data_IF_397968048909
#
_entry.id   IF_397968048909
#
_cell.length_a   1.000
_cell.length_b   1.000
_cell.length_c   1.000
_cell.angle_alpha   90.00
_cell.angle_beta   90.00
_cell.angle_gamma   90.00
#
_symmetry.space_group_name_H-M   'P 1'
#
loop_
_entity.id
_entity.type
_entity.pdbx_description
1 polymer ?
#
# COMPACT_ATOMS: atom_id res chain seq x y z
N UNK A 1 -27.50 13.03 -3.42
CA UNK A 1 -28.20 13.65 -4.79
C UNK A 1 -29.11 12.30 -5.57
N UNK A 2 -28.06 11.45 -5.72
CA UNK A 2 -28.83 9.67 -6.61
C UNK A 2 -30.03 9.02 -5.94
N UNK A 3 -29.22 8.50 -4.59
CA UNK A 3 -29.94 8.13 -3.30
C UNK A 3 -31.64 9.00 -2.75
N UNK A 4 -31.31 10.22 -2.46
CA UNK A 4 -32.38 10.75 -2.05
C UNK A 4 -33.35 10.77 -3.59
N UNK A 5 -32.79 10.31 -5.17
CA UNK A 5 -34.19 10.71 -6.20
C UNK A 5 -34.52 9.46 -6.51
N UNK A 6 -34.01 8.38 -5.66
CA UNK A 6 -34.71 6.81 -5.25
C UNK A 6 -33.97 5.98 -6.72
N UNK A 7 -32.89 6.61 -7.55
CA UNK A 7 -32.27 6.05 -8.43
C UNK A 7 -31.30 4.96 -7.58
N UNK A 8 -30.71 4.04 -8.45
CA UNK A 8 -29.70 2.97 -7.95
C UNK A 8 -28.44 3.40 -7.74
N UNK A 9 -27.85 3.30 -6.92
CA UNK A 9 -25.53 3.52 -6.94
C UNK A 9 -25.50 2.27 -5.75
N UNK A 10 -24.35 1.50 -6.86
CA UNK A 10 -24.08 0.10 -5.99
C UNK A 10 -22.51 0.30 -5.66
N UNK A 11 -21.59 1.33 -6.33
CA UNK A 11 -20.36 1.32 -6.04
C UNK A 11 -19.83 2.88 -6.04
N UNK A 12 -18.93 3.39 -5.78
CA UNK A 12 -17.95 4.56 -5.61
C UNK A 12 -16.36 4.04 -6.10
N UNK A 13 -16.05 4.23 -7.44
CA UNK A 13 -15.14 4.42 -8.47
C UNK A 13 -14.05 5.42 -7.57
N UNK A 14 -12.55 4.84 -7.23
CA UNK A 14 -11.74 6.02 -6.79
C UNK A 14 -10.67 5.66 -8.46
N UNK A 15 -10.07 6.73 -8.75
CA UNK A 15 -9.82 6.23 -10.26
C UNK A 15 -8.18 5.72 -9.70
N UNK A 16 -7.18 6.40 -8.52
CA UNK A 16 -6.03 6.38 -7.76
C UNK A 16 -5.10 6.86 -8.66
N UNK A 17 -5.05 8.09 -9.43
CA UNK A 17 -3.86 8.15 -9.78
C UNK A 17 -3.15 9.04 -8.62
N UNK A 18 -2.18 8.65 -8.31
CA UNK A 18 -1.07 9.02 -7.05
C UNK A 18 0.20 9.54 -7.73
N UNK A 19 1.17 10.49 -6.91
CA UNK A 19 2.10 10.71 -6.89
C UNK A 19 3.19 9.79 -5.92
N UNK A 20 4.22 9.20 -6.52
CA UNK A 20 5.41 8.64 -5.67
C UNK A 20 6.08 9.62 -4.69
N UNK A 21 5.32 8.89 -2.65
CA UNK A 21 6.38 10.23 -1.88
C UNK A 21 4.81 10.73 -1.56
N UNK A 22 3.89 10.61 -2.01
CA UNK A 22 2.89 11.39 -1.52
C UNK A 22 1.28 10.73 -1.05
N UNK A 23 1.53 8.98 -1.52
CA UNK A 23 0.74 8.27 -0.66
C UNK A 23 0.73 8.61 0.97
N UNK A 24 -0.49 8.72 1.21
CA UNK A 24 -0.92 9.19 2.89
C UNK A 24 -0.64 7.46 3.70
N UNK A 25 -0.75 7.57 4.97
CA UNK A 25 -1.02 6.09 5.26
C UNK A 25 -2.02 5.07 5.07
N UNK A 26 -2.37 3.81 5.23
CA UNK A 26 -2.92 2.64 5.10
C UNK A 26 -4.12 3.19 6.03
N UNK A 27 -4.21 4.01 7.52
CA UNK A 27 -4.86 4.06 7.67
C UNK A 27 -5.98 5.55 7.12
N UNK A 28 -5.65 6.03 7.09
CA UNK A 28 -6.43 7.36 6.04
C UNK A 28 -7.13 6.68 5.01
N UNK A 29 -6.61 5.84 4.06
CA UNK A 29 -7.49 5.16 3.09
C UNK A 29 -8.19 4.38 3.86
N UNK A 30 -7.68 3.67 3.96
CA UNK A 30 -9.15 2.77 5.19
C UNK A 30 -10.02 3.55 5.29
N UNK A 31 -10.19 4.70 5.89
CA UNK A 31 -10.77 5.80 6.84
C UNK A 31 -11.72 6.76 5.33
N UNK A 32 -11.65 7.08 4.46
CA UNK A 32 -11.08 7.23 3.16
C UNK A 32 -12.62 6.26 2.52
N UNK A 33 -12.46 5.32 2.05
CA UNK A 33 -13.18 4.26 1.77
C UNK A 33 -14.22 3.55 2.35
N UNK A 34 -13.85 3.53 3.89
CA UNK A 34 -15.05 3.44 4.55
C UNK A 34 -15.86 5.11 4.80
N UNK A 35 -15.97 5.74 4.25
CA UNK A 35 -16.93 6.98 4.46
C UNK A 35 -18.06 6.52 3.33
N UNK A 36 -17.25 6.16 1.95
CA UNK A 36 -18.17 6.12 1.53
C UNK A 36 -19.07 4.22 1.24
N UNK A 37 -17.97 3.69 2.10
CA UNK A 37 -19.01 1.78 2.56
C UNK A 37 -19.82 2.34 3.50
N UNK A 38 -19.94 3.36 4.42
CA UNK A 38 -21.10 3.35 5.24
C UNK A 38 -22.10 3.99 4.69
N UNK A 39 -22.26 4.45 3.42
CA UNK A 39 -23.20 5.06 2.78
C UNK A 39 -23.99 3.60 2.27
N UNK A 40 -23.52 2.37 2.14
CA UNK A 40 -23.84 1.15 2.04
C UNK A 40 -23.92 1.01 0.58
N UNK A 41 -22.70 1.58 -0.10
CA UNK A 41 -21.74 0.96 -1.69
C UNK A 41 -20.94 0.13 -1.55
N UNK A 42 -20.14 -0.41 -2.19
CA UNK A 42 -18.96 -1.15 -2.80
C UNK A 42 -17.84 0.21 -3.00
N UNK A 43 -16.74 -0.11 -3.00
CA UNK A 43 -15.91 0.57 -3.15
C UNK A 43 -14.45 -0.23 -4.04
N UNK A 44 -13.93 0.49 -4.72
CA UNK A 44 -12.63 0.07 -6.09
C UNK A 44 -11.94 1.08 -5.95
N UNK A 45 -10.57 0.50 -6.47
CA UNK A 45 -9.91 1.42 -7.21
C UNK A 45 -9.97 0.94 -8.40
N UNK A 46 -9.79 2.23 -9.69
CA UNK A 46 -10.23 1.72 -11.01
C UNK A 46 -9.32 1.72 -11.91
N UNK A 47 -7.92 2.77 -11.64
CA UNK A 47 -7.05 3.60 -12.50
C UNK A 47 -5.93 3.67 -11.98
N UNK A 48 -5.36 2.68 -10.63
CA UNK A 48 -4.38 3.12 -10.52
C UNK A 48 -3.10 2.99 -10.78
N UNK A 49 -2.40 4.37 -10.90
CA UNK A 49 -1.34 4.54 -11.65
C UNK A 49 -0.31 5.37 -10.22
N UNK A 50 1.02 5.17 -10.30
CA UNK A 50 2.14 6.27 -9.42
C UNK A 50 2.93 7.14 -9.98
N UNK A 51 2.79 8.12 -10.04
CA UNK A 51 3.69 8.67 -10.94
C UNK A 51 5.34 8.78 -10.29
N UNK A 52 6.16 8.73 -11.28
CA UNK A 52 7.52 8.92 -10.51
C UNK A 52 8.02 10.26 -11.75
N UNK A 53 8.81 11.22 -10.67
CA UNK A 53 9.67 12.19 -11.57
C UNK A 53 11.05 11.36 -12.51
N UNK A 54 10.36 12.37 -13.69
CA UNK A 54 11.42 11.49 -15.13
C UNK A 54 12.85 11.40 -14.93
N UNK A 55 13.83 11.93 -14.32
CA UNK A 55 15.09 11.78 -13.89
C UNK A 55 15.83 11.18 -12.80
N UNK A 56 14.76 10.72 -12.29
CA UNK A 56 14.99 10.23 -10.60
C UNK A 56 13.87 9.23 -9.67
N UNK A 57 13.48 8.91 -10.69
CA UNK A 57 12.64 7.64 -10.12
C UNK A 57 12.98 7.08 -9.04
N UNK A 58 12.15 7.11 -7.74
CA UNK A 58 12.39 6.40 -6.53
C UNK A 58 11.66 4.96 -6.22
N UNK A 59 11.74 3.86 -7.25
CA UNK A 59 11.07 2.55 -7.13
C UNK A 59 10.80 2.41 -6.24
N UNK A 60 11.25 2.09 -5.62
CA UNK A 60 11.12 1.64 -3.83
C UNK A 60 9.89 2.20 -3.53
N UNK A 61 10.35 3.73 -2.84
CA UNK A 61 8.90 4.03 -2.69
C UNK A 61 7.78 4.21 -3.44
N UNK A 62 7.76 3.89 -4.83
CA UNK A 62 6.76 3.07 -5.30
C UNK A 62 6.19 2.35 -4.95
N UNK A 63 7.34 1.39 -4.87
CA UNK A 63 6.80 -0.03 -4.19
C UNK A 63 5.92 0.01 -2.68
N UNK A 64 6.66 0.64 -1.99
CA UNK A 64 5.61 1.23 -0.44
C UNK A 64 4.17 1.71 -0.99
N UNK A 65 4.25 2.82 -1.83
CA UNK A 65 3.12 3.46 -2.39
C UNK A 65 1.90 2.17 -2.50
N UNK A 66 2.36 1.41 -3.57
CA UNK A 66 1.22 0.60 -4.10
C UNK A 66 1.00 -0.42 -2.78
N UNK A 67 2.09 -0.90 -2.05
CA UNK A 67 1.51 -1.86 -0.79
C UNK A 67 0.89 -1.33 -0.01
N UNK A 68 1.10 0.04 0.39
CA UNK A 68 -0.19 0.94 0.91
C UNK A 68 -1.54 1.04 0.66
N UNK A 69 -1.84 1.25 -0.64
CA UNK A 69 -2.97 1.09 -1.04
C UNK A 69 -3.68 -0.31 -1.11
N UNK A 70 -2.92 -1.38 -1.54
CA UNK A 70 -3.59 -2.79 -1.41
C UNK A 70 -3.75 -3.11 0.12
N UNK A 71 -2.82 -2.95 1.05
CA UNK A 71 -3.13 -3.24 2.04
C UNK A 71 -4.23 -2.05 2.80
N UNK A 72 -4.65 -1.29 2.34
CA UNK A 72 -6.05 -0.40 2.48
C UNK A 72 -6.99 -1.51 2.29
N UNK A 73 -6.79 -1.60 0.85
CA UNK A 73 -8.37 -1.89 0.43
C UNK A 73 -8.80 -3.49 0.74
N UNK A 74 -7.69 -4.08 0.83
CA UNK A 74 -7.88 -5.13 1.57
C UNK A 74 -8.10 -5.12 3.40
N UNK A 75 -8.14 -4.15 4.01
CA UNK A 75 -8.64 -3.97 5.16
C UNK A 75 -10.01 -3.43 5.27
N UNK A 76 -10.72 -2.78 4.21
CA UNK A 76 -12.11 -2.54 4.09
C UNK A 76 -12.98 -3.66 2.94
N UNK A 77 -13.76 -4.09 4.39
CA UNK A 77 -14.74 -5.96 3.81
C UNK A 77 -15.42 -5.31 2.03
N UNK A 78 -15.86 -4.04 1.77
CA UNK A 78 -16.76 -3.07 0.74
C UNK A 78 -15.58 -2.49 -0.31
N UNK A 79 -14.39 -3.23 -0.30
CA UNK A 79 -13.65 -2.65 -1.20
C UNK A 79 -13.57 -3.96 -2.07
N UNK A 80 -13.53 -3.96 -3.39
CA UNK A 80 -13.72 -4.97 -4.25
C UNK A 80 -12.56 -5.18 -4.89
N UNK A 81 -11.77 -4.48 -5.70
CA UNK A 81 -10.54 -4.46 -6.02
C UNK A 81 -9.92 -3.34 -5.94
N UNK A 82 -9.01 -3.32 -6.78
CA UNK A 82 -7.95 -2.53 -7.37
C UNK A 82 -7.79 -3.08 -9.15
N UNK A 83 -7.94 -2.12 -9.89
CA UNK A 83 -7.58 -2.09 -11.24
C UNK A 83 -6.49 -0.86 -11.43
N UNK A 84 -5.08 -1.46 -12.08
CA UNK A 84 -4.27 -0.25 -12.47
C UNK A 84 -4.57 0.54 -13.92
N UNK A 85 -4.14 1.95 -14.30
CA UNK A 85 -4.34 1.90 -15.21
C UNK A 85 -3.09 1.08 -16.13
N UNK A 86 -3.23 0.41 -16.94
CA UNK A 86 -2.16 -0.30 -17.52
C UNK A 86 -1.10 -1.24 -16.94
N UNK A 87 -0.43 -1.89 -17.11
CA UNK A 87 0.38 -2.68 -16.27
C UNK A 87 2.00 -2.69 -16.70
N UNK A 88 2.48 -2.42 -17.89
CA UNK A 88 3.90 -1.45 -18.16
C UNK A 88 4.25 0.02 -18.69
N UNK A 89 5.12 0.44 -18.13
CA UNK A 89 5.50 1.62 -18.40
C UNK A 89 5.19 2.07 -19.92
N UNK A 90 5.50 1.13 -20.27
CA UNK A 90 5.64 0.97 -22.54
C UNK A 90 4.31 1.79 -23.05
N UNK A 91 3.21 1.50 -22.05
CA UNK A 91 1.98 2.12 -22.78
C UNK A 91 1.08 3.05 -22.06
N UNK A 92 1.77 3.81 -20.90
CA UNK A 92 1.04 4.52 -19.81
C UNK A 92 0.70 5.61 -20.83
N UNK A 93 -0.55 6.16 -20.20
CA UNK A 93 -0.58 7.68 -20.65
C UNK A 93 0.23 9.06 -20.12
N UNK A 94 1.24 8.79 -18.74
CA UNK A 94 1.86 9.44 -18.38
C UNK A 94 3.04 9.88 -19.29
N UNK A 95 3.00 10.92 -19.77
CA UNK A 95 4.68 11.24 -20.11
C UNK A 95 5.61 11.44 -19.50
N UNK A 96 6.47 11.05 -19.57
CA UNK A 96 8.00 11.43 -19.13
C UNK A 96 8.11 10.55 -17.71
N UNK A 97 7.16 9.61 -17.18
CA UNK A 97 6.69 9.16 -16.04
C UNK A 97 7.06 7.46 -16.60
N UNK A 98 7.11 6.81 -14.96
CA UNK A 98 7.26 5.38 -15.28
C UNK A 98 6.48 4.87 -13.98
N UNK A 99 5.11 5.05 -13.93
CA UNK A 99 4.02 4.96 -12.56
C UNK A 99 3.43 3.41 -12.68
N UNK A 100 3.95 2.30 -13.34
CA UNK A 100 3.16 1.33 -13.39
C UNK A 100 4.03 -0.09 -13.14
N UNK A 101 3.99 -1.40 -12.90
CA UNK A 101 4.17 -2.49 -11.97
C UNK A 101 5.41 -3.50 -13.02
N UNK A 102 5.19 -3.07 -14.70
CA UNK A 102 6.27 -3.46 -15.13
C UNK A 102 6.90 -2.06 -15.90
N UNK A 103 8.31 -2.48 -16.46
CA UNK A 103 9.13 -1.08 -17.25
C UNK A 103 8.55 -1.40 -18.29
N UNK A 104 9.33 -0.76 -19.10
CA UNK A 104 9.14 -0.56 -20.46
C UNK A 104 9.54 -1.55 -21.42
N UNK A 105 10.68 -2.79 -20.86
CA UNK A 105 10.99 -3.79 -21.11
C UNK A 105 10.49 -4.69 -20.97
N UNK A 106 9.39 -4.84 -20.18
CA UNK A 106 8.13 -5.89 -20.19
C UNK A 106 8.92 -6.89 -18.62
N UNK A 107 9.85 -6.17 -17.72
CA UNK A 107 10.07 -6.27 -16.29
C UNK A 107 9.71 -6.04 -15.65
N UNK A 108 9.66 -7.12 -14.39
CA UNK A 108 8.22 -6.72 -13.15
C UNK A 108 9.56 -5.75 -12.39
N UNK A 109 8.64 -4.85 -11.92
CA UNK A 109 9.54 -3.48 -11.35
C UNK A 109 9.14 -3.88 -9.69
N UNK A 110 10.13 -3.46 -8.58
CA UNK A 110 10.22 -3.67 -7.00
C UNK A 110 8.04 -3.31 -6.68
N UNK A 111 7.40 -2.85 -7.18
CA UNK A 111 5.89 -2.37 -6.88
C UNK A 111 5.51 -3.76 -7.20
N UNK A 112 5.32 -4.59 -8.51
CA UNK A 112 4.77 -6.01 -8.58
C UNK A 112 4.74 -7.11 -7.28
N UNK A 113 6.43 -6.98 -6.68
CA UNK A 113 6.48 -8.07 -5.37
C UNK A 113 5.69 -7.09 -4.10
N UNK A 114 5.74 -6.13 -4.48
CA UNK A 114 5.12 -5.07 -2.92
C UNK A 114 3.87 -5.29 -3.12
N UNK A 115 2.63 -5.34 -4.13
CA UNK A 115 1.90 -5.74 -4.65
C UNK A 115 1.52 -7.41 -3.67
N UNK A 116 2.38 -8.19 -4.39
CA UNK A 116 2.03 -9.79 -4.00
C UNK A 116 2.36 -9.55 -2.33
N UNK A 117 3.13 -9.16 -1.62
CA UNK A 117 3.39 -9.27 -0.40
C UNK A 117 2.47 -8.64 0.59
N UNK A 118 1.71 -7.67 0.40
CA UNK A 118 0.65 -7.04 0.77
C UNK A 118 -0.40 -7.72 0.64
N UNK A 119 -0.87 -8.28 -0.54
CA UNK A 119 -1.79 -9.05 -0.88
C UNK A 119 -1.64 -10.92 0.87
N UNK A 120 -0.52 -10.66 0.12
CA UNK A 120 -0.08 -12.59 1.16
C UNK A 120 -0.27 -11.99 2.68
N UNK A 121 0.43 -11.20 3.11
CA UNK A 121 0.11 -10.72 4.36
C UNK A 121 -0.87 -11.01 4.92
N UNK A 122 -1.01 -11.40 6.30
CA UNK A 122 -2.42 -11.88 7.34
C UNK A 122 -3.23 -10.53 7.44
N UNK A 123 -3.76 -10.04 7.27
CA UNK A 123 -4.66 -9.21 7.71
C UNK A 123 -4.84 -9.00 9.11
N UNK A 124 -3.77 -8.64 9.65
CA UNK A 124 -3.32 -7.91 11.20
C UNK A 124 -4.40 -7.03 11.61
N UNK A 125 -5.62 -7.37 12.03
CA UNK A 125 -6.06 -6.15 12.51
C UNK A 125 -5.77 -5.23 13.35
N UNK A 126 -5.30 -4.17 13.39
CA UNK A 126 -4.49 -2.74 14.12
C UNK A 126 -6.06 -3.11 15.57
N UNK A 127 -5.61 -3.44 16.23
CA UNK A 127 -6.04 -3.23 18.09
C UNK A 127 -5.52 -1.70 17.55
N UNK A 128 -5.86 -0.58 18.17
CA UNK A 128 -5.82 0.35 18.94
C UNK A 128 -4.67 0.69 19.45
N UNK A 129 -3.86 1.84 19.14
CA UNK A 129 -2.71 2.05 20.41
C UNK A 129 -3.35 3.17 21.62
N UNK A 130 -4.17 2.09 22.97
CA UNK A 130 -4.70 2.97 23.69
C UNK A 130 -2.69 3.50 24.41
N UNK A 131 -2.98 4.86 24.90
CA UNK A 131 -1.69 5.31 25.52
C UNK A 131 -1.58 4.44 26.20
N UNK A 132 -0.07 4.75 26.39
CA UNK A 132 0.74 4.29 27.19
C UNK A 132 2.57 4.30 26.90
N UNK A 133 3.19 5.47 27.11
CA UNK A 133 4.89 5.54 27.23
C UNK A 133 5.16 4.66 28.14
N UNK A 134 6.46 4.18 27.15
CA UNK A 134 7.21 2.99 27.39
C UNK A 134 8.43 2.97 26.61
N UNK A 135 9.53 3.39 27.18
CA UNK A 135 11.16 2.85 26.61
C UNK A 135 10.87 1.33 27.33
N UNK A 136 11.68 0.40 26.74
CA UNK A 136 11.79 -0.84 26.67
C UNK A 136 11.84 -1.97 25.74
N UNK A 137 13.44 -1.95 25.43
CA UNK A 137 13.69 -3.11 24.57
C UNK A 137 12.89 -4.51 25.39
N UNK A 138 12.85 -5.71 25.00
CA UNK A 138 12.33 -6.83 25.26
C UNK A 138 11.66 -8.21 24.83
N UNK A 139 12.17 -9.50 24.27
CA UNK A 139 11.67 -10.37 23.66
C UNK A 139 9.82 -10.42 23.93
N UNK A 140 9.52 -10.84 22.86
CA UNK A 140 8.23 -11.18 22.66
C UNK A 140 8.00 -10.97 20.88
N UNK A 141 8.11 -9.46 20.64
CA UNK A 141 7.39 -9.53 19.20
C UNK A 141 8.40 -10.10 18.11
N UNK A 142 8.14 -10.38 16.84
CA UNK A 142 8.55 -11.17 15.60
C UNK A 142 7.99 -10.53 14.29
N UNK A 143 8.82 -9.86 13.74
CA UNK A 143 8.30 -9.44 12.34
C UNK A 143 8.21 -11.14 11.34
N UNK A 144 6.98 -10.83 11.15
CA UNK A 144 7.46 -11.86 9.67
C UNK A 144 8.08 -12.22 8.64
N UNK A 145 8.02 -13.18 7.65
CA UNK A 145 9.20 -13.23 6.40
C UNK A 145 8.23 -11.90 5.86
N UNK A 146 9.15 -10.89 4.85
CA UNK A 146 9.12 -9.82 4.72
C UNK A 146 8.51 -8.96 5.13
N UNK A 147 8.01 -8.78 6.17
CA UNK A 147 7.83 -7.55 7.51
C UNK A 147 8.79 -6.57 7.74
N UNK A 148 8.51 -5.59 7.85
CA UNK A 148 9.23 -4.18 7.90
C UNK A 148 9.95 -4.46 9.03
N UNK A 149 11.04 -4.69 9.94
CA UNK A 149 12.25 -5.24 10.86
C UNK A 149 13.11 -3.75 11.25
N UNK A 150 13.21 -2.62 9.93
CA UNK A 150 13.79 -1.58 10.24
C UNK A 150 13.63 -0.68 9.55
N UNK A 151 14.57 0.90 9.60
CA UNK A 151 14.31 2.44 9.18
C UNK A 151 14.52 3.28 10.18
N UNK A 152 14.58 4.63 9.49
CA UNK A 152 14.82 5.57 10.27
C UNK A 152 13.37 5.82 10.45
N UNK A 153 12.83 6.42 11.59
CA UNK A 153 12.06 6.65 12.52
C UNK A 153 10.51 5.13 12.85
N UNK A 154 11.13 4.26 12.41
CA UNK A 154 10.79 2.72 12.87
C UNK A 154 11.00 2.32 14.00
N UNK A 155 9.22 1.99 14.91
CA UNK A 155 8.85 2.23 16.44
C UNK A 155 8.79 0.58 16.10
N UNK A 156 8.66 -0.12 15.40
CA UNK A 156 7.65 -1.90 15.49
C UNK A 156 9.03 -2.23 15.63
N UNK A 157 8.50 -3.71 15.71
CA UNK A 157 9.48 -4.81 16.09
C UNK A 157 10.58 -5.02 15.20
N UNK A 158 11.55 -4.85 15.28
CA UNK A 158 12.92 -5.15 15.15
C UNK A 158 13.52 -6.52 14.55
N UNK A 159 13.05 -7.56 15.50
CA UNK A 159 13.56 -9.19 15.89
C UNK A 159 12.17 -9.92 14.52
N UNK A 160 13.29 -10.35 13.41
CA UNK A 160 12.85 -11.63 12.77
C UNK A 160 12.33 -12.52 13.13
N UNK A 161 11.39 -13.16 12.75
CA UNK A 161 10.87 -14.61 13.35
C UNK A 161 11.61 -15.49 12.58
N UNK A 162 12.20 -16.72 12.86
CA UNK A 162 13.00 -17.52 12.61
C UNK A 162 12.43 -18.16 11.46
N UNK A 163 12.93 -18.46 10.70
CA UNK A 163 14.36 -18.33 10.22
C UNK A 163 15.18 -17.19 9.79
N UNK A 164 14.20 -16.50 9.44
CA UNK A 164 14.88 -14.98 8.89
C UNK A 164 15.30 -13.87 9.74
N UNK A 165 16.37 -12.98 8.98
CA UNK A 165 17.24 -12.29 9.43
C UNK A 165 16.78 -10.50 8.77
N UNK A 166 17.30 -9.25 9.79
CA UNK A 166 16.56 -8.02 9.03
C UNK A 166 17.60 -7.74 8.21
N UNK A 167 17.18 -7.59 7.07
CA UNK A 167 17.94 -7.33 5.46
C UNK A 167 17.90 -6.08 5.90
N UNK A 168 18.46 -4.82 5.99
CA UNK A 168 18.87 -3.61 5.42
C UNK A 168 18.84 -3.50 4.27
N UNK A 169 17.81 -2.68 3.80
CA UNK A 169 17.16 -2.23 2.27
C UNK A 169 17.87 -0.69 2.07
N UNK A 170 17.37 0.40 2.80
CA UNK A 170 17.80 1.55 2.76
C UNK A 170 17.49 2.04 4.06
N UNK A 171 18.47 3.57 4.44
CA UNK A 171 17.51 4.07 5.97
C UNK A 171 16.36 4.11 6.14
N UNK A 172 15.60 3.98 5.50
CA UNK A 172 14.04 4.29 5.74
C UNK A 172 13.48 2.70 6.06
N UNK A 173 13.92 1.88 5.67
CA UNK A 173 13.58 0.41 5.28
C UNK A 173 14.40 -1.03 5.68
N UNK A 174 14.54 -1.79 6.42
CA UNK A 174 14.91 -2.90 6.76
C UNK A 174 13.40 -4.11 6.69
N UNK A 175 13.80 -5.12 6.04
CA UNK A 175 12.89 -6.15 5.87
C UNK A 175 13.44 -7.99 6.15
N UNK A 176 12.50 -8.50 7.13
CA UNK A 176 13.27 -9.87 7.58
C UNK A 176 13.63 -10.68 6.11
N UNK A 177 14.40 -11.30 5.66
CA UNK A 177 14.73 -12.41 4.68
C UNK A 177 15.29 -13.41 5.18
#
# INVERSE_FOLDING_TARGET
>A
MVKAAGAPIHGFGMQGHMTTGQVGSVSQYVSHMQSFANLGVEVAYTELDISTPSGSPNFQQQATDYATIVSACKQVSACVGITTWGFTDKYTWLSNSAPLIWDKDLQKKAAYNAILNAWASASGGGTTPGEGGGDGGGSGCSVAQYGQCGGNGFSGCKTCASPYTCKYSNDWYSQCL
#
